data_IF_331260680917
#
_entry.id   IF_331260680917
#
_cell.length_a   1.000
_cell.length_b   1.000
_cell.length_c   1.000
_cell.angle_alpha   90.00
_cell.angle_beta   90.00
_cell.angle_gamma   90.00
#
_symmetry.space_group_name_H-M   'P 1'
#
loop_
_entity.id
_entity.type
_entity.pdbx_description
1 polymer ?
#
# COMPACT_ATOMS: atom_id res chain seq x y z
N UNK A 1 44.15 28.03 3.53
CA UNK A 1 43.95 26.51 4.53
C UNK A 1 42.72 26.47 4.53
N UNK A 2 41.90 25.61 3.37
CA UNK A 2 40.50 25.01 3.76
C UNK A 2 39.98 23.40 3.26
N UNK A 3 40.99 22.46 4.02
CA UNK A 3 40.98 21.34 3.39
C UNK A 3 39.71 20.37 4.13
N UNK A 4 39.09 21.15 5.37
CA UNK A 4 37.78 20.38 6.40
C UNK A 4 36.50 20.35 6.14
N UNK A 5 35.76 20.59 5.02
CA UNK A 5 34.73 20.68 4.29
C UNK A 5 34.28 19.35 4.14
N UNK A 6 35.08 18.47 2.87
CA UNK A 6 34.81 17.91 2.74
C UNK A 6 34.57 16.09 3.19
N UNK A 7 35.87 15.81 4.27
CA UNK A 7 35.86 15.02 4.80
C UNK A 7 34.25 14.50 5.67
N UNK A 8 33.41 15.84 6.23
CA UNK A 8 32.54 15.64 6.52
C UNK A 8 31.05 15.01 5.97
N UNK A 9 31.52 15.67 4.75
CA UNK A 9 30.45 15.23 3.23
C UNK A 9 30.53 13.90 3.53
N UNK A 10 31.74 13.28 2.88
CA UNK A 10 32.24 11.78 3.07
C UNK A 10 31.99 10.78 4.02
N UNK A 11 31.82 11.27 5.15
CA UNK A 11 31.59 10.78 6.00
C UNK A 11 29.81 10.61 6.58
N UNK A 12 28.84 11.67 6.14
CA UNK A 12 27.79 11.35 5.88
C UNK A 12 27.20 10.26 4.93
N UNK A 13 28.01 10.49 3.66
CA UNK A 13 27.60 9.68 2.64
C UNK A 13 27.89 8.01 3.00
N UNK A 14 28.90 8.14 4.03
CA UNK A 14 29.00 6.58 4.43
C UNK A 14 28.53 6.01 5.08
N UNK A 15 27.86 6.82 6.21
CA UNK A 15 26.52 6.60 6.82
C UNK A 15 25.49 6.11 6.76
N UNK A 16 25.32 7.15 5.61
CA UNK A 16 23.60 7.31 4.37
C UNK A 16 23.68 5.50 4.07
N UNK A 17 24.42 5.14 3.62
CA UNK A 17 24.83 3.83 2.84
C UNK A 17 24.94 2.75 3.55
N UNK A 18 25.52 2.91 4.59
CA UNK A 18 25.73 1.62 5.81
C UNK A 18 23.99 1.70 6.26
N UNK A 19 23.58 2.59 6.50
CA UNK A 19 22.34 2.45 6.98
C UNK A 19 21.12 2.29 6.05
N UNK A 20 21.54 2.45 5.35
CA UNK A 20 20.19 1.40 3.59
C UNK A 20 20.63 0.11 2.87
N UNK A 21 21.97 0.27 3.05
CA UNK A 21 22.83 -1.70 3.49
C UNK A 21 21.87 -2.66 4.41
N UNK A 22 22.02 -1.42 5.63
CA UNK A 22 21.04 -2.52 7.14
C UNK A 22 19.68 -2.77 6.62
N UNK A 23 19.15 -1.63 6.11
CA UNK A 23 17.91 -1.94 5.87
C UNK A 23 17.53 -2.61 4.63
N UNK A 24 18.16 -2.52 3.85
CA UNK A 24 17.89 -3.97 2.86
C UNK A 24 18.22 -5.58 3.47
N UNK A 25 19.10 -5.55 4.11
CA UNK A 25 19.19 -6.70 5.13
C UNK A 25 17.92 -7.18 5.76
N UNK A 26 17.33 -6.03 6.66
CA UNK A 26 16.21 -6.50 7.18
C UNK A 26 15.21 -6.98 6.48
N UNK A 27 15.14 -5.88 5.29
CA UNK A 27 13.93 -5.96 4.54
C UNK A 27 14.08 -7.36 3.57
N UNK A 28 14.99 -8.03 3.21
CA UNK A 28 15.36 -9.61 2.78
C UNK A 28 14.93 -10.55 3.80
N UNK A 29 15.20 -10.51 4.98
CA UNK A 29 15.31 -11.36 6.16
C UNK A 29 13.53 -11.35 6.73
N UNK A 30 13.00 -10.12 6.77
CA UNK A 30 11.53 -9.85 6.54
C UNK A 30 10.92 -11.04 5.37
N UNK A 31 11.37 -10.79 4.67
CA UNK A 31 10.70 -11.89 2.77
C UNK A 31 11.20 -12.99 3.09
N UNK A 32 11.96 -13.18 3.84
CA UNK A 32 12.64 -14.66 3.84
C UNK A 32 11.48 -15.86 5.12
N UNK A 33 11.56 -15.06 5.84
CA UNK A 33 10.21 -15.57 7.57
C UNK A 33 9.38 -15.59 6.79
N UNK A 34 8.52 -14.11 5.79
CA UNK A 34 7.49 -14.35 5.11
C UNK A 34 7.00 -15.78 4.20
N UNK A 35 8.17 -15.62 3.60
CA UNK A 35 7.97 -17.11 2.11
C UNK A 35 7.91 -18.40 2.51
N UNK A 36 8.47 -18.23 4.38
CA UNK A 36 8.48 -19.71 5.30
C UNK A 36 6.92 -20.01 5.84
N UNK A 37 6.23 -18.54 6.34
CA UNK A 37 5.25 -18.99 6.82
C UNK A 37 3.82 -18.29 6.12
N UNK A 38 4.42 -18.02 4.74
CA UNK A 38 2.87 -17.96 3.43
C UNK A 38 3.69 -19.28 2.63
N UNK A 39 3.86 -20.25 3.05
CA UNK A 39 3.71 -21.26 2.11
C UNK A 39 2.35 -21.39 2.16
N UNK A 40 2.21 -21.47 0.83
CA UNK A 40 0.63 -21.85 -0.10
C UNK A 40 -0.61 -22.33 0.48
N UNK A 41 -0.02 -23.60 1.30
CA UNK A 41 -0.76 -24.43 1.27
C UNK A 41 -1.72 -24.20 2.34
N UNK A 42 -1.31 -23.31 3.49
CA UNK A 42 -2.43 -22.63 4.87
C UNK A 42 -3.47 -21.74 3.90
N UNK A 43 -3.16 -20.59 3.25
CA UNK A 43 -4.08 -19.94 2.17
C UNK A 43 -5.30 -20.17 1.63
N UNK A 44 -5.08 -21.45 1.36
CA UNK A 44 -5.66 -22.11 0.65
C UNK A 44 -7.53 -23.08 1.21
N UNK A 45 -6.77 -23.56 2.36
CA UNK A 45 -7.84 -23.67 3.59
C UNK A 45 -8.31 -22.74 4.14
N UNK A 46 -7.44 -21.37 4.41
CA UNK A 46 -8.50 -20.36 4.94
C UNK A 46 -9.43 -19.75 3.74
N UNK A 47 -9.45 -20.11 2.36
CA UNK A 47 -10.25 -19.39 1.58
C UNK A 47 -11.06 -20.03 1.29
N UNK A 48 -11.44 -21.43 1.45
CA UNK A 48 -12.79 -21.88 1.59
C UNK A 48 -13.27 -21.93 2.86
N UNK A 49 -12.97 -20.95 4.03
CA UNK A 49 -14.07 -20.71 4.81
C UNK A 49 -15.13 -19.54 4.22
N UNK A 50 -16.18 -19.44 4.66
CA UNK A 50 -16.52 -18.21 4.03
C UNK A 50 -16.29 -16.92 5.24
N UNK A 51 -16.08 -17.00 6.53
CA UNK A 51 -15.18 -16.00 7.09
C UNK A 51 -13.90 -15.80 6.64
N UNK A 52 -13.33 -16.67 6.16
CA UNK A 52 -11.51 -16.65 5.52
C UNK A 52 -12.24 -16.11 4.20
N UNK A 53 -12.89 -15.74 3.27
CA UNK A 53 -13.11 -14.91 2.16
C UNK A 53 -13.30 -13.50 2.32
N UNK A 54 -14.24 -13.28 3.43
CA UNK A 54 -14.10 -11.99 3.76
C UNK A 54 -12.57 -11.80 4.63
N UNK A 55 -12.47 -12.67 5.04
CA UNK A 55 -10.63 -11.67 5.27
C UNK A 55 -9.92 -11.73 5.14
N UNK A 56 -9.90 -12.29 4.02
CA UNK A 56 -8.72 -12.70 3.14
C UNK A 56 -8.68 -11.51 2.38
N UNK A 57 -9.90 -10.41 1.67
CA UNK A 57 -9.40 -9.54 1.37
C UNK A 57 -8.73 -8.68 1.80
N UNK A 58 -8.37 -8.72 3.40
CA UNK A 58 -7.60 -7.65 3.72
C UNK A 58 -6.20 -8.44 3.68
N UNK A 59 -6.02 -9.70 3.47
CA UNK A 59 -4.36 -9.73 3.77
C UNK A 59 -4.40 -9.98 2.12
N UNK A 60 -4.88 -9.82 0.98
CA UNK A 60 -4.44 -9.91 -0.82
C UNK A 60 -4.01 -8.65 -1.27
N UNK A 61 -3.86 -7.44 -0.30
CA UNK A 61 -3.35 -6.10 -0.72
C UNK A 61 -2.00 -6.21 -0.44
N UNK A 62 -1.68 -6.80 1.25
CA UNK A 62 -0.61 -6.89 1.77
C UNK A 62 0.47 -7.88 1.06
N UNK A 63 1.85 -7.43 1.01
CA UNK A 63 3.15 -8.32 1.00
C UNK A 63 3.72 -8.97 1.50
N UNK A 64 3.46 -8.69 2.92
CA UNK A 64 3.85 -9.31 3.97
C UNK A 64 2.28 -9.35 4.94
N UNK A 65 1.63 -10.37 5.29
CA UNK A 65 1.25 -11.09 6.98
C UNK A 65 1.23 -10.38 7.76
N UNK A 66 2.39 -10.38 7.93
CA UNK A 66 3.31 -9.73 9.71
C UNK A 66 3.25 -8.45 9.43
N UNK A 67 3.11 -7.95 8.36
CA UNK A 67 2.37 -6.34 8.14
C UNK A 67 0.94 -6.07 8.98
N UNK A 68 -0.06 -6.82 8.91
CA UNK A 68 -0.97 -6.41 9.92
C UNK A 68 -0.97 -6.51 11.44
N UNK A 69 0.06 -7.39 11.70
CA UNK A 69 0.48 -7.27 13.40
C UNK A 69 1.24 -6.24 13.63
N UNK A 70 1.94 -5.42 12.53
CA UNK A 70 2.50 -4.30 12.61
C UNK A 70 1.58 -3.16 12.72
N UNK A 71 0.36 -3.15 11.92
CA UNK A 71 -0.61 -2.44 12.20
C UNK A 71 -1.81 -2.20 13.45
N UNK A 72 -1.95 -3.40 13.88
CA UNK A 72 -2.29 -3.70 14.55
C UNK A 72 -1.54 -3.37 16.14
N UNK A 73 -0.57 -3.53 15.94
CA UNK A 73 0.23 -3.00 17.35
C UNK A 73 0.66 -1.49 17.32
N UNK A 74 0.80 -1.03 15.92
CA UNK A 74 0.16 0.56 16.15
C UNK A 74 -0.92 1.47 16.75
N UNK A 75 -2.28 0.87 16.30
CA UNK A 75 -3.43 0.80 16.82
C UNK A 75 -3.29 1.04 18.12
N UNK A 76 -3.19 -0.55 18.41
CA UNK A 76 -3.06 -0.70 20.38
C UNK A 76 -2.11 0.42 20.84
N UNK A 77 -0.78 0.77 20.22
CA UNK A 77 -0.09 2.13 21.00
C UNK A 77 -0.15 2.98 20.44
N UNK A 78 -0.73 3.25 19.74
CA UNK A 78 -1.75 4.96 19.96
C UNK A 78 -3.28 4.87 20.83
N UNK A 79 -3.71 3.96 21.29
CA UNK A 79 -5.01 4.13 22.48
C UNK A 79 -4.59 3.62 23.19
N UNK A 80 -3.27 3.11 23.66
CA UNK A 80 -2.36 2.86 24.97
C UNK A 80 -1.92 4.33 25.12
N UNK A 81 -1.72 5.31 24.27
CA UNK A 81 -1.09 6.71 24.75
C UNK A 81 -2.18 7.57 25.22
N UNK A 82 -3.47 6.94 24.10
CA UNK A 82 -4.47 7.81 24.76
C UNK A 82 -5.49 7.58 25.59
N UNK A 83 -5.29 6.16 26.44
CA UNK A 83 -6.14 6.03 27.70
C UNK A 83 -5.21 6.65 28.96
N UNK A 84 -3.62 6.33 28.68
CA UNK A 84 -2.76 5.87 29.88
C UNK A 84 -2.25 7.78 30.41
N UNK A 85 -1.88 8.29 29.18
CA UNK A 85 -1.20 9.65 29.45
C UNK A 85 -2.87 10.64 29.77
N UNK A 86 -2.77 11.46 30.35
CA UNK A 86 -3.59 12.29 30.87
C UNK A 86 -4.17 13.63 29.44
N UNK A 87 -5.44 13.86 28.94
CA UNK A 87 -5.47 14.47 27.97
C UNK A 87 -4.77 16.12 28.26
N UNK A 88 -4.66 16.47 29.01
CA UNK A 88 -4.40 17.87 29.43
C UNK A 88 -2.68 17.87 29.29
N UNK A 89 -1.66 16.95 29.00
CA UNK A 89 -0.38 16.62 29.14
C UNK A 89 -0.12 16.97 27.84
N UNK A 90 1.20 17.78 27.69
CA UNK A 90 1.79 18.07 26.05
C UNK A 90 2.68 16.91 25.65
N UNK A 91 2.41 16.10 27.10
CA UNK A 91 3.56 15.02 26.72
C UNK A 91 2.83 13.92 25.82
N UNK A 92 1.46 14.00 25.65
CA UNK A 92 0.44 13.31 25.21
C UNK A 92 0.79 13.57 23.90
N UNK A 93 0.65 14.50 23.36
CA UNK A 93 0.94 15.25 21.90
C UNK A 93 2.23 14.45 21.63
N UNK A 94 3.50 14.81 22.22
CA UNK A 94 4.53 14.44 22.10
C UNK A 94 4.81 13.39 21.62
N UNK A 95 4.59 12.03 22.67
CA UNK A 95 4.49 10.77 22.55
C UNK A 95 4.17 10.21 21.11
N UNK A 96 2.45 11.13 21.06
CA UNK A 96 1.99 10.39 19.76
C UNK A 96 2.89 10.77 18.71
N UNK A 97 3.32 12.13 18.34
CA UNK A 97 4.54 12.43 17.56
C UNK A 97 5.66 11.75 16.76
N UNK A 98 6.13 11.35 17.95
CA UNK A 98 7.06 10.35 17.44
C UNK A 98 7.06 9.28 17.50
N UNK A 99 5.90 8.67 18.25
CA UNK A 99 5.36 7.06 17.55
C UNK A 99 5.09 7.56 16.00
N UNK A 100 4.11 8.44 15.53
CA UNK A 100 3.78 8.55 13.79
C UNK A 100 5.02 8.78 13.37
N UNK A 101 5.85 9.44 13.83
CA UNK A 101 7.25 9.77 12.82
C UNK A 101 7.60 8.04 12.41
N UNK A 102 8.25 7.36 13.74
CA UNK A 102 8.63 6.15 13.56
C UNK A 102 7.89 5.75 13.08
N UNK A 103 6.70 5.24 12.65
CA UNK A 103 5.73 4.50 11.95
C UNK A 103 5.39 4.60 10.35
N UNK A 104 6.01 5.99 9.90
CA UNK A 104 5.66 6.85 8.59
C UNK A 104 6.85 6.59 8.37
N UNK A 105 8.52 6.18 8.85
CA UNK A 105 9.33 6.29 8.09
C UNK A 105 10.05 4.72 8.24
N UNK A 106 8.96 3.85 9.32
CA UNK A 106 8.60 2.70 9.13
C UNK A 106 8.06 1.90 7.59
N UNK A 107 6.86 2.59 7.45
CA UNK A 107 5.69 2.44 6.36
C UNK A 107 6.49 2.43 5.24
N UNK A 108 7.06 3.73 4.72
CA UNK A 108 7.80 4.34 3.53
C UNK A 108 9.18 3.67 3.28
N UNK A 109 9.94 2.83 4.17
CA UNK A 109 10.84 1.62 3.73
C UNK A 109 10.43 0.57 3.85
N UNK A 110 9.47 -0.15 4.21
CA UNK A 110 9.01 -1.24 3.99
C UNK A 110 8.21 -1.40 3.37
N UNK A 111 7.51 -0.50 2.30
CA UNK A 111 6.55 -0.27 1.26
C UNK A 111 5.27 -1.57 1.02
N UNK A 112 5.21 -1.63 1.99
CA UNK A 112 4.09 -3.01 2.33
C UNK A 112 3.12 -3.66 1.57
N UNK A 113 2.58 -2.66 1.12
CA UNK A 113 1.29 -2.96 0.08
C UNK A 113 1.51 -3.25 -1.15
N UNK A 114 1.21 -3.94 -2.21
CA UNK A 114 1.17 -4.73 -3.61
C UNK A 114 1.40 -3.36 -4.34
N UNK A 115 0.31 -2.62 -4.38
CA UNK A 115 0.04 -1.43 -5.12
C UNK A 115 0.62 -0.18 -4.64
N UNK A 116 0.68 0.76 -5.31
CA UNK A 116 2.01 1.98 -5.05
C UNK A 116 0.70 3.02 -4.15
N UNK A 117 -0.71 2.74 -5.06
CA UNK A 117 -1.36 3.76 -4.76
C UNK A 117 -1.82 3.36 -3.22
N UNK A 118 -1.54 2.12 -2.94
CA UNK A 118 -2.61 1.79 -1.23
C UNK A 118 -1.26 2.75 -0.45
N UNK A 119 -0.17 2.43 -0.57
CA UNK A 119 1.46 2.74 -0.18
C UNK A 119 1.01 4.13 -0.05
N UNK A 120 0.77 4.89 -0.96
CA UNK A 120 0.71 6.15 -1.19
C UNK A 120 -0.61 6.69 -0.11
N UNK A 121 -1.72 6.35 -0.04
CA UNK A 121 -2.65 6.35 0.47
C UNK A 121 -2.33 6.30 2.26
N UNK A 122 -1.60 5.22 2.67
CA UNK A 122 -1.40 4.48 3.82
C UNK A 122 -0.72 6.17 4.32
N UNK A 123 0.36 6.38 3.41
CA UNK A 123 1.83 7.65 3.54
C UNK A 123 0.58 8.99 4.18
N UNK A 124 -0.02 9.15 3.40
CA UNK A 124 -1.17 10.42 3.53
C UNK A 124 -1.51 9.99 5.13
N UNK A 125 -2.55 8.65 5.04
CA UNK A 125 -2.99 8.65 6.61
C UNK A 125 -1.98 9.04 7.89
N UNK A 126 -1.04 8.56 7.43
CA UNK A 126 -0.21 7.89 8.67
C UNK A 126 0.50 9.80 8.78
N UNK A 127 0.63 10.43 7.61
CA UNK A 127 1.12 12.15 7.81
C UNK A 127 -0.14 12.97 8.23
N UNK A 128 -1.29 12.73 8.41
CA UNK A 128 -2.05 13.32 8.71
C UNK A 128 -2.33 13.52 10.56
N UNK A 129 -1.84 11.69 10.99
CA UNK A 129 -1.61 11.98 12.15
C UNK A 129 -0.45 12.73 12.86
N UNK A 130 0.23 12.54 12.36
CA UNK A 130 1.74 13.62 12.27
C UNK A 130 0.90 15.46 12.41
N UNK A 131 0.40 15.79 11.28
CA UNK A 131 0.06 16.79 11.43
C UNK A 131 -0.98 17.43 12.73
N UNK A 132 -2.20 16.15 12.94
CA UNK A 132 -3.21 16.42 14.34
C UNK A 132 -2.26 16.56 15.25
N UNK A 133 -1.13 15.58 15.67
CA UNK A 133 -0.59 15.77 16.68
C UNK A 133 0.48 17.08 16.62
N UNK A 134 0.99 17.63 15.75
CA UNK A 134 1.57 19.01 15.43
C UNK A 134 0.18 20.16 16.15
N UNK A 135 -1.11 20.19 15.62
CA UNK A 135 -1.98 20.81 15.92
C UNK A 135 -2.16 21.01 17.62
N UNK A 136 -2.54 19.84 17.80
CA UNK A 136 -2.83 19.35 19.21
C UNK A 136 -1.20 20.27 20.38
N UNK A 137 -0.51 19.92 19.62
CA UNK A 137 1.19 20.68 20.33
C UNK A 137 0.71 22.46 20.36
N UNK A 138 0.43 22.44 19.43
CA UNK A 138 0.02 24.23 19.01
C UNK A 138 -0.93 24.58 19.79
N UNK A 139 -1.44 24.10 19.69
CA UNK A 139 -3.00 24.25 20.61
C UNK A 139 -2.67 24.61 22.24
N UNK A 140 -2.05 23.61 22.69
CA UNK A 140 -1.85 23.09 23.98
C UNK A 140 -0.62 24.53 24.33
N UNK A 141 0.19 24.98 23.79
CA UNK A 141 1.14 26.51 23.51
C UNK A 141 0.47 27.54 24.35
N UNK A 142 -0.61 27.23 22.82
CA UNK A 142 -1.42 28.91 22.66
C UNK A 142 -2.13 28.99 23.64
N UNK A 143 -3.09 27.86 24.64
CA UNK A 143 -3.45 28.21 25.30
C UNK A 143 -2.82 28.79 26.86
N UNK A 144 -1.86 28.25 26.84
CA UNK A 144 -1.07 29.30 27.82
C UNK A 144 -0.70 30.75 27.92
N UNK A 145 -0.61 31.12 26.72
CA UNK A 145 0.03 32.75 26.16
C UNK A 145 -1.78 33.71 26.64
N UNK A 146 -2.42 33.19 26.06
CA UNK A 146 -3.43 33.74 25.30
C UNK A 146 -5.27 33.31 25.39
N UNK A 147 -5.90 33.39 26.33
CA UNK A 147 -7.17 33.06 25.85
C UNK A 147 -8.08 33.62 24.16
N UNK A 148 -7.37 34.65 24.32
CA UNK A 148 -8.68 35.30 22.69
C UNK A 148 -8.42 34.65 21.56
N UNK A 149 -7.13 34.58 21.52
CA UNK A 149 -6.91 34.42 20.06
C UNK A 149 -7.27 32.96 19.75
N UNK A 150 -7.41 31.85 21.00
CA UNK A 150 -7.63 30.56 21.44
C UNK A 150 -9.39 29.84 19.99
N UNK A 151 -9.91 30.62 20.33
CA UNK A 151 -11.28 30.17 19.50
C UNK A 151 -11.06 30.22 18.21
N UNK A 152 -10.46 31.69 17.20
CA UNK A 152 -10.23 31.50 15.80
C UNK A 152 -8.95 30.14 15.70
N UNK A 153 -7.88 30.26 16.45
CA UNK A 153 -7.18 28.93 16.23
C UNK A 153 -7.62 27.50 16.64
N UNK A 154 -8.47 27.32 17.24
CA UNK A 154 -9.11 26.11 17.64
C UNK A 154 -10.18 25.83 16.44
N UNK A 155 -10.46 26.92 15.78
CA UNK A 155 -11.61 26.47 14.68
C UNK A 155 -10.95 25.97 13.56
N UNK A 156 -9.58 26.65 13.42
CA UNK A 156 -8.63 26.48 12.12
C UNK A 156 -8.13 25.04 12.29
N UNK A 157 -7.92 24.74 13.73
CA UNK A 157 -7.71 23.27 14.22
C UNK A 157 -8.50 21.89 13.51
N UNK A 158 -9.43 22.42 14.19
CA UNK A 158 -10.81 21.28 14.15
C UNK A 158 -10.72 21.36 12.94
N UNK A 159 -11.05 22.34 11.85
CA UNK A 159 -11.19 22.06 9.98
C UNK A 159 -10.00 21.26 9.81
N UNK A 160 -8.71 21.78 9.79
CA UNK A 160 -7.58 20.59 9.27
C UNK A 160 -7.82 19.54 10.48
N UNK A 161 -8.41 18.89 11.58
CA UNK A 161 -8.44 17.67 12.08
C UNK A 161 -9.57 16.63 11.42
N UNK A 162 -10.84 17.83 11.15
CA UNK A 162 -11.60 16.58 10.88
C UNK A 162 -11.89 16.98 9.29
N UNK A 163 -11.27 18.17 8.64
CA UNK A 163 -11.57 17.97 7.21
C UNK A 163 -10.63 17.43 6.62
N UNK A 164 -9.50 17.05 6.70
CA UNK A 164 -7.75 16.21 6.04
C UNK A 164 -8.45 14.92 6.19
N UNK A 165 -9.01 14.21 7.11
CA UNK A 165 -9.17 12.61 7.37
C UNK A 165 -11.02 12.55 6.40
N UNK A 166 -11.87 13.49 6.27
CA UNK A 166 -12.96 13.49 5.16
C UNK A 166 -12.60 13.86 4.41
N UNK A 167 -11.69 13.79 3.90
CA UNK A 167 -11.03 14.08 2.45
C UNK A 167 -10.12 13.00 1.95
N UNK A 168 -9.34 12.26 3.01
CA UNK A 168 -8.77 10.88 2.62
C UNK A 168 -9.76 9.78 2.56
N UNK A 169 -10.87 9.98 3.19
CA UNK A 169 -11.67 9.06 3.46
C UNK A 169 -12.69 8.98 1.85
N UNK A 170 -12.81 10.22 1.61
CA UNK A 170 -13.49 10.28 0.20
C UNK A 170 -12.63 10.05 -1.17
N UNK A 171 -11.17 10.21 -1.40
CA UNK A 171 -10.38 9.52 -2.38
C UNK A 171 -10.18 7.92 -2.11
N UNK A 172 -10.16 7.37 -0.69
CA UNK A 172 -10.31 6.18 -0.17
C UNK A 172 -11.67 5.66 -1.37
N UNK A 173 -12.88 5.80 -1.13
CA UNK A 173 -13.96 5.93 -1.29
C UNK A 173 -14.05 5.51 -3.26
N UNK A 174 -13.19 6.99 -3.80
CA UNK A 174 -13.34 7.15 -5.02
C UNK A 174 -12.43 5.87 -5.35
N UNK A 175 -11.50 6.08 -5.40
CA UNK A 175 -10.34 4.50 -5.54
C UNK A 175 -10.97 3.34 -5.54
N UNK A 176 -12.04 3.20 -4.00
CA UNK A 176 -12.79 2.18 -4.41
C UNK A 176 -13.60 1.57 -5.31
N UNK A 177 -14.43 2.66 -5.61
CA UNK A 177 -15.42 2.82 -6.82
C UNK A 177 -14.79 2.60 -7.77
N UNK A 178 -13.63 2.94 -8.17
CA UNK A 178 -12.77 3.16 -9.11
C UNK A 178 -12.10 1.69 -9.75
N UNK A 179 -11.65 0.88 -8.92
CA UNK A 179 -11.62 -0.63 -8.75
C UNK A 179 -12.58 -1.40 -9.39
N UNK A 180 -13.56 -1.49 -8.50
CA UNK A 180 -15.44 -1.80 -8.70
C UNK A 180 -15.50 -1.87 -9.99
N UNK A 181 -15.48 -0.28 -10.71
CA UNK A 181 -15.69 -0.06 -11.92
C UNK A 181 -15.06 -1.06 -12.93
N UNK A 182 -13.84 -0.74 -12.83
CA UNK A 182 -12.74 -2.00 -13.79
C UNK A 182 -13.07 -3.12 -14.18
N UNK A 183 -13.47 -3.84 -12.28
CA UNK A 183 -13.54 -5.15 -12.40
C UNK A 183 -14.89 -5.51 -12.93
N UNK A 184 -16.35 -4.46 -12.93
CA UNK A 184 -16.90 -4.54 -13.74
C UNK A 184 -17.25 -4.62 -15.57
N UNK A 185 -16.53 -3.60 -15.72
CA UNK A 185 -15.97 -3.72 -16.79
C UNK A 185 -15.56 -4.90 -17.69
N UNK A 186 -14.56 -5.56 -16.46
CA UNK A 186 -13.82 -6.86 -17.55
C UNK A 186 -14.80 -7.99 -17.34
N UNK A 187 -15.74 -8.43 -16.29
CA UNK A 187 -16.48 -9.01 -16.73
C UNK A 187 -17.33 -8.83 -17.94
N UNK A 188 -17.96 -7.63 -18.30
CA UNK A 188 -18.62 -7.26 -19.31
C UNK A 188 -17.77 -7.76 -20.67
N UNK A 189 -16.36 -7.25 -20.67
CA UNK A 189 -15.76 -7.81 -21.85
C UNK A 189 -15.82 -9.19 -21.97
N UNK A 190 -15.54 -10.15 -20.92
CA UNK A 190 -15.15 -11.67 -21.38
C UNK A 190 -16.51 -11.91 -21.54
N UNK A 191 -17.76 -11.38 -21.07
CA UNK A 191 -19.34 -11.96 -21.21
C UNK A 191 -19.16 -11.65 -23.16
N UNK A 192 -18.89 -10.46 -23.50
CA UNK A 192 -18.97 -9.90 -24.49
C UNK A 192 -17.90 -11.00 -25.50
N UNK A 193 -17.12 -11.55 -25.44
CA UNK A 193 -16.34 -12.70 -26.13
C UNK A 193 -16.92 -13.88 -26.09
N UNK A 194 -17.12 -14.22 -24.78
CA UNK A 194 -18.06 -15.39 -24.78
C UNK A 194 -19.21 -15.12 -25.49
N UNK A 195 -19.80 -14.68 -25.87
CA UNK A 195 -21.20 -14.09 -26.82
C UNK A 195 -20.61 -14.31 -28.22
N UNK A 196 -19.21 -13.34 -28.58
CA UNK A 196 -18.85 -13.30 -29.93
C UNK A 196 -18.25 -14.81 -30.22
N UNK A 197 -18.01 -15.87 -29.46
CA UNK A 197 -17.07 -17.26 -29.75
C UNK A 197 -18.89 -17.73 -29.87
N UNK A 198 -19.52 -17.97 -29.10
CA UNK A 198 -20.81 -18.48 -29.61
C UNK A 198 -21.50 -18.20 -31.06
N UNK A 199 -21.77 -16.94 -30.83
CA UNK A 199 -22.59 -16.65 -32.50
C UNK A 199 -21.71 -16.59 -33.65
N UNK A 200 -19.96 -16.81 -33.50
CA UNK A 200 -19.18 -17.12 -34.79
C UNK A 200 -18.90 -18.69 -34.68
N UNK A 201 -19.09 -19.35 -33.69
CA UNK A 201 -19.66 -21.17 -33.86
C UNK A 201 -21.04 -21.70 -34.53
N UNK A 202 -22.24 -20.57 -34.63
CA UNK A 202 -23.00 -20.88 -34.73
C UNK A 202 -23.85 -21.09 -36.64
N UNK A 203 -22.74 -19.87 -36.72
CA UNK A 203 -22.65 -19.30 -38.76
C UNK A 203 -21.41 -20.27 -39.65
N UNK A 204 -20.67 -20.87 -38.35
CA UNK A 204 -19.67 -21.66 -39.53
C UNK A 204 -19.81 -23.22 -39.56
N UNK A 205 -21.32 -23.54 -39.58
CA UNK A 205 -21.13 -24.85 -39.14
C UNK A 205 -21.70 -25.36 -40.55
N UNK A 206 -21.55 -24.36 -41.94
CA UNK A 206 -21.91 -25.21 -43.25
C UNK A 206 -20.90 -25.13 -44.46
N UNK A 207 -19.63 -25.24 -43.55
CA UNK A 207 -18.41 -25.12 -44.31
C UNK A 207 -17.36 -25.63 -44.27
N UNK A 208 -17.05 -26.45 -43.54
CA UNK A 208 -16.33 -27.47 -42.40
C UNK A 208 -16.08 -29.48 -43.20
N UNK A 209 -15.64 -29.10 -43.91
CA UNK A 209 -15.53 -30.61 -44.50
C UNK A 209 -13.60 -30.42 -45.22
N UNK A 210 -13.30 -29.21 -45.10
CA UNK A 210 -11.85 -29.16 -46.16
C UNK A 210 -10.67 -28.27 -45.31
N UNK A 211 -10.21 -27.90 -43.83
CA UNK A 211 -10.06 -26.92 -43.34
C UNK A 211 -8.90 -27.37 -42.32
N UNK A 212 -9.04 -28.73 -42.05
CA UNK A 212 -7.74 -29.95 -41.76
C UNK A 212 -6.09 -29.62 -41.74
N UNK A 213 -5.83 -29.10 -43.01
CA UNK A 213 -4.47 -29.33 -43.24
C UNK A 213 -3.91 -28.06 -43.02
N UNK A 214 -4.73 -27.10 -43.06
CA UNK A 214 -4.57 -25.36 -43.00
C UNK A 214 -3.99 -24.85 -41.72
N UNK A 215 -4.27 -25.83 -40.53
CA UNK A 215 -3.91 -25.08 -39.44
C UNK A 215 -2.62 -25.95 -38.93
N UNK A 216 -2.19 -26.81 -39.41
CA UNK A 216 -0.89 -27.55 -39.23
C UNK A 216 0.11 -26.97 -39.69
N UNK A 217 -0.30 -26.11 -40.75
CA UNK A 217 1.16 -25.21 -41.52
C UNK A 217 1.36 -23.85 -40.79
N UNK A 218 0.20 -23.23 -40.39
CA UNK A 218 0.47 -21.93 -39.61
C UNK A 218 1.31 -22.14 -38.21
N UNK A 219 0.89 -23.55 -37.39
CA UNK A 219 1.82 -23.76 -36.21
C UNK A 219 3.14 -24.19 -36.36
N UNK A 220 3.38 -24.62 -37.52
CA UNK A 220 5.03 -24.57 -37.85
C UNK A 220 5.91 -23.65 -37.90
N UNK A 221 4.98 -22.45 -38.53
CA UNK A 221 5.94 -20.86 -38.70
C UNK A 221 6.09 -20.15 -37.48
N UNK A 222 4.98 -20.31 -36.70
CA UNK A 222 4.92 -19.23 -35.22
C UNK A 222 6.48 -20.02 -34.22
N UNK A 223 6.57 -21.48 -34.32
CA UNK A 223 7.57 -21.97 -33.53
C UNK A 223 8.86 -21.68 -34.63
N UNK A 224 9.15 -21.50 -35.72
CA UNK A 224 10.69 -21.73 -36.24
C UNK A 224 10.96 -20.01 -35.80
N UNK A 225 9.95 -19.16 -35.66
CA UNK A 225 10.55 -17.26 -35.68
C UNK A 225 10.86 -17.34 -34.10
N UNK A 226 10.27 -18.09 -33.14
CA UNK A 226 10.70 -17.85 -31.80
C UNK A 226 12.07 -18.47 -31.69
N UNK A 227 12.94 -19.20 -32.30
CA UNK A 227 13.93 -20.10 -32.16
C UNK A 227 14.85 -19.38 -32.62
N UNK A 228 14.60 -18.12 -33.49
CA UNK A 228 15.75 -17.25 -34.07
C UNK A 228 15.69 -15.55 -33.58
N UNK A 229 15.23 -15.71 -32.70
CA UNK A 229 15.31 -14.57 -31.79
C UNK A 229 15.49 -14.57 -30.60
N UNK A 230 15.82 -15.65 -29.99
CA UNK A 230 16.79 -16.38 -28.63
C UNK A 230 18.20 -16.24 -28.94
N UNK A 231 18.38 -16.82 -30.56
CA UNK A 231 19.72 -16.70 -30.50
C UNK A 231 20.85 -15.47 -31.00
N UNK A 232 20.20 -13.61 -30.44
CA UNK A 232 20.41 -12.54 -30.87
C UNK A 232 19.95 -11.78 -29.79
N UNK A 233 20.41 -12.07 -28.90
CA UNK A 233 20.70 -11.73 -27.75
C UNK A 233 21.59 -12.01 -26.31
#
# INVERSE_FOLDING_TARGET
TEPSLNTNQEQRAKAASAILAKMKIFSERVVNIHKKYVSGENIQNLSNSRFGRTLAFFYISYRFALWEVVEMFRKISYVAIAVYVPASSSFQSVAALVLSIFFIIFHLVALPYKDWSDNLAQGFALGEIIIAALCGLVLDIHRSIDPFYYEIEQTITNVMILGFPTLIVVLGIFQAAGSAFQRAQEKQTALAGIFARLFCCRRCKSSLSSTSDHQQQWYSLVVENDIEHSKSK
#
